data_IF_675226873892
#
_entry.id   IF_675226873892
#
_cell.length_a   1.000
_cell.length_b   1.000
_cell.length_c   1.000
_cell.angle_alpha   90.00
_cell.angle_beta   90.00
_cell.angle_gamma   90.00
#
_symmetry.space_group_name_H-M   'P 1'
#
loop_
_entity.id
_entity.type
_entity.pdbx_description
1 polymer ?
#
# COMPACT_ATOMS: atom_id res chain seq x y z
N UNK A 1 -24.58 -7.22 56.67
CA UNK A 1 -24.38 -7.51 55.31
C UNK A 1 -23.35 -7.62 54.61
N UNK A 2 -22.73 -8.24 54.41
CA UNK A 2 -21.90 -9.07 53.25
C UNK A 2 -22.00 -10.06 52.13
N UNK A 3 -21.98 -9.37 50.78
CA UNK A 3 -22.06 -9.80 49.78
C UNK A 3 -21.70 -9.48 48.41
N UNK A 4 -21.57 -10.21 47.63
CA UNK A 4 -20.88 -10.26 45.98
C UNK A 4 -19.63 -10.98 46.42
N UNK A 5 -19.25 -12.26 45.88
CA UNK A 5 -19.52 -13.06 44.91
C UNK A 5 -18.94 -12.25 44.04
N UNK A 6 -17.87 -12.44 43.22
CA UNK A 6 -17.67 -14.40 42.95
C UNK A 6 -16.98 -14.24 41.14
N UNK A 7 -16.32 -15.63 41.06
CA UNK A 7 -16.32 -15.55 39.62
C UNK A 7 -14.96 -15.25 38.82
N UNK A 8 -14.31 -15.94 38.02
CA UNK A 8 -13.77 -15.70 36.75
C UNK A 8 -12.52 -16.25 36.24
N UNK A 9 -11.99 -17.32 36.29
CA UNK A 9 -10.66 -17.75 35.87
C UNK A 9 -10.08 -16.97 34.13
N UNK A 10 -9.21 -16.22 33.77
CA UNK A 10 -8.62 -16.65 32.61
C UNK A 10 -7.06 -16.58 32.72
N UNK A 11 -6.76 -17.55 32.49
CA UNK A 11 -5.16 -17.95 32.09
C UNK A 11 -5.22 -17.68 30.64
N UNK A 12 -4.20 -16.40 30.59
CA UNK A 12 -3.43 -16.51 29.17
C UNK A 12 -1.82 -16.01 29.52
N UNK A 13 -1.40 -17.37 29.64
CA UNK A 13 -0.46 -17.64 28.04
C UNK A 13 0.37 -16.36 27.91
N UNK A 14 1.82 -16.75 27.86
CA UNK A 14 3.37 -16.74 27.08
C UNK A 14 3.07 -16.17 25.89
N UNK A 15 3.48 -14.73 25.85
CA UNK A 15 3.83 -14.25 24.40
C UNK A 15 4.86 -13.77 24.37
N UNK A 16 6.46 -14.53 24.23
CA UNK A 16 7.34 -14.10 23.50
C UNK A 16 8.55 -12.92 24.28
N UNK A 17 9.82 -12.84 24.58
CA UNK A 17 10.35 -11.48 24.45
C UNK A 17 10.73 -11.21 23.22
N UNK A 18 10.94 -10.30 23.29
CA UNK A 18 11.26 -9.52 21.86
C UNK A 18 12.29 -9.64 22.18
N UNK A 19 13.36 -10.37 21.64
CA UNK A 19 14.60 -10.58 21.23
C UNK A 19 14.58 -9.29 20.00
N UNK A 20 15.91 -8.88 20.74
CA UNK A 20 16.44 -7.34 20.66
C UNK A 20 17.37 -8.05 19.71
N UNK A 21 16.96 -8.67 18.20
CA UNK A 21 18.79 -8.67 17.23
C UNK A 21 19.50 -7.96 17.66
N UNK A 22 20.28 -7.80 17.96
CA UNK A 22 21.27 -7.47 18.09
C UNK A 22 22.10 -6.77 16.60
N UNK A 23 21.33 -5.59 16.44
CA UNK A 23 21.88 -5.20 15.22
C UNK A 23 23.69 -4.80 14.85
N UNK A 24 24.56 -6.06 14.85
CA UNK A 24 25.57 -5.75 14.30
C UNK A 24 25.28 -4.20 13.06
N UNK A 25 26.15 -2.90 13.76
CA UNK A 25 26.25 -1.84 12.83
C UNK A 25 26.90 -2.15 11.82
N UNK A 26 26.43 -2.30 10.76
CA UNK A 26 27.36 -2.00 9.38
C UNK A 26 28.42 -0.93 9.50
N UNK A 27 29.78 -1.41 8.58
CA UNK A 27 30.97 -1.25 8.94
C UNK A 27 30.30 0.16 7.57
N UNK A 28 30.88 1.31 8.34
CA UNK A 28 30.97 2.64 7.10
C UNK A 28 31.80 2.60 5.85
N UNK A 29 31.33 2.20 4.90
CA UNK A 29 32.06 2.22 3.72
C UNK A 29 31.23 1.71 2.88
N UNK A 30 30.42 0.48 2.98
CA UNK A 30 29.52 -0.30 1.74
C UNK A 30 28.25 0.86 1.11
N UNK A 31 28.35 0.72 -0.50
CA UNK A 31 27.49 1.19 -0.80
C UNK A 31 26.02 0.53 -0.61
N UNK A 32 24.86 0.75 0.36
CA UNK A 32 23.91 0.24 0.56
C UNK A 32 23.56 0.00 -0.77
N UNK A 33 22.75 -1.43 -1.21
CA UNK A 33 22.09 -1.77 -2.42
C UNK A 33 20.30 -0.95 -2.21
N UNK A 34 20.63 0.01 -3.10
CA UNK A 34 19.12 0.87 -2.90
C UNK A 34 18.08 -0.02 -2.95
N UNK A 35 17.19 0.56 -2.28
CA UNK A 35 15.78 0.17 -2.48
C UNK A 35 15.06 -0.15 -3.86
N UNK A 36 14.98 -1.41 -4.54
CA UNK A 36 15.21 -1.45 -6.06
C UNK A 36 12.93 -1.56 -6.10
N UNK A 37 12.68 -0.45 -6.69
CA UNK A 37 11.15 -0.02 -6.59
C UNK A 37 10.42 -1.27 -7.05
N UNK A 38 9.66 -2.09 -6.10
CA UNK A 38 8.70 -3.45 -6.13
C UNK A 38 7.82 -3.29 -7.56
N UNK A 39 7.68 -2.00 -7.86
CA UNK A 39 6.61 -1.51 -9.14
C UNK A 39 6.99 -0.39 -9.51
N UNK A 40 5.46 0.40 -10.39
CA UNK A 40 5.69 1.12 -11.00
C UNK A 40 3.78 1.59 -11.58
N UNK A 41 3.96 2.90 -11.44
CA UNK A 41 2.48 3.69 -10.93
C UNK A 41 2.41 4.34 -12.17
N UNK A 42 1.74 4.33 -13.57
CA UNK A 42 1.13 4.87 -14.85
C UNK A 42 -0.43 5.20 -14.60
N UNK A 43 -0.53 6.61 -14.87
CA UNK A 43 -1.34 7.16 -14.79
C UNK A 43 -1.75 7.53 -16.57
N UNK A 44 -2.99 7.41 -16.57
CA UNK A 44 -3.03 7.63 -18.65
C UNK A 44 -4.16 8.58 -18.27
N UNK A 45 -4.43 9.56 -19.20
CA UNK A 45 -5.55 10.36 -19.86
C UNK A 45 -6.16 10.24 -20.98
N UNK A 46 -7.57 10.41 -21.11
CA UNK A 46 -8.29 10.06 -22.10
C UNK A 46 -9.10 11.09 -22.34
N UNK A 47 -9.35 12.11 -22.84
CA UNK A 47 -10.13 13.07 -22.57
C UNK A 47 -10.68 13.50 -21.33
N UNK A 48 -12.18 13.25 -20.92
CA UNK A 48 -12.86 13.35 -19.49
C UNK A 48 -12.51 12.05 -18.15
N UNK A 49 -11.57 11.16 -18.86
CA UNK A 49 -11.17 9.90 -18.18
C UNK A 49 -9.95 9.90 -17.40
N UNK A 50 -9.55 9.46 -16.77
CA UNK A 50 -8.13 9.28 -15.64
C UNK A 50 -8.10 7.75 -15.94
N UNK A 51 -7.37 7.26 -15.88
CA UNK A 51 -6.91 6.35 -15.63
C UNK A 51 -5.81 5.54 -14.96
N UNK A 52 -5.71 4.69 -13.97
CA UNK A 52 -4.33 4.27 -13.25
C UNK A 52 -4.26 2.78 -13.64
N UNK A 53 -2.87 2.11 -13.28
CA UNK A 53 -2.43 0.93 -13.05
C UNK A 53 -1.14 0.37 -12.14
N UNK A 54 -1.47 -0.22 -11.51
CA UNK A 54 -0.32 0.12 -10.89
C UNK A 54 0.44 -1.05 -11.36
N UNK A 55 1.61 -1.72 -11.77
CA UNK A 55 2.67 -3.01 -12.40
C UNK A 55 3.51 -2.61 -11.63
N UNK A 56 3.56 -4.47 -11.51
CA UNK A 56 5.25 -5.21 -10.10
C UNK A 56 6.17 -5.19 -12.16
N UNK A 57 7.29 -4.28 -10.85
CA UNK A 57 8.60 -4.80 -11.67
C UNK A 57 9.12 -5.75 -12.13
N UNK A 58 8.91 -6.97 -11.37
CA UNK A 58 9.04 -8.23 -11.20
C UNK A 58 7.46 -9.30 -11.34
N UNK A 59 7.34 -9.49 -12.22
CA UNK A 59 5.91 -10.69 -12.06
C UNK A 59 6.26 -11.80 -11.79
N UNK A 60 5.41 -12.28 -11.37
CA UNK A 60 5.56 -14.08 -10.67
C UNK A 60 5.29 -14.12 -9.19
N UNK A 61 5.56 -13.59 -8.51
CA UNK A 61 5.28 -13.79 -6.85
C UNK A 61 3.68 -12.94 -6.68
N UNK A 62 2.76 -13.55 -6.17
CA UNK A 62 1.99 -12.81 -5.78
C UNK A 62 2.02 -11.74 -4.53
N UNK A 63 1.98 -10.19 -4.86
CA UNK A 63 2.10 -9.66 -3.92
C UNK A 63 0.77 -9.05 -3.78
N UNK A 64 0.31 -8.37 -2.07
CA UNK A 64 -0.36 -7.42 -2.38
C UNK A 64 0.06 -6.19 -2.68
N UNK A 65 -0.77 -5.64 -3.74
CA UNK A 65 -0.81 -4.58 -4.66
C UNK A 65 -2.24 -3.75 -4.53
N UNK A 66 -2.44 -2.07 -4.80
CA UNK A 66 -3.18 -1.64 -4.59
C UNK A 66 -3.38 -0.46 -5.74
N UNK A 67 -4.11 0.07 -6.67
CA UNK A 67 -4.39 1.05 -7.04
C UNK A 67 -5.64 2.12 -6.38
N UNK A 68 -5.44 3.20 -6.12
CA UNK A 68 -6.54 4.10 -6.07
C UNK A 68 -6.49 6.06 -6.84
N UNK A 69 -7.54 6.10 -7.66
CA UNK A 69 -7.65 6.74 -8.21
C UNK A 69 -8.95 7.89 -7.83
N UNK A 70 -8.36 9.22 -7.28
CA UNK A 70 -9.33 10.02 -6.60
C UNK A 70 -9.24 11.22 -7.59
N UNK A 71 -10.36 11.86 -8.06
CA UNK A 71 -10.95 12.80 -8.68
C UNK A 71 -10.54 14.11 -7.49
N UNK A 72 -10.67 15.22 -7.83
CA UNK A 72 -10.74 16.19 -6.88
C UNK A 72 -12.81 16.16 -6.47
N UNK A 73 -12.63 16.68 -5.46
CA UNK A 73 -14.26 16.84 -5.39
C UNK A 73 -15.33 15.66 -6.27
N UNK A 74 -14.76 14.23 -6.00
CA UNK A 74 -15.65 12.39 -6.34
C UNK A 74 -15.30 11.79 -5.90
N UNK A 75 -15.56 10.64 -5.91
CA UNK A 75 -15.34 9.47 -4.71
C UNK A 75 -13.89 8.95 -5.73
N UNK A 76 -13.17 8.23 -5.14
CA UNK A 76 -11.80 7.27 -5.34
C UNK A 76 -12.38 6.13 -5.98
N UNK A 77 -12.17 5.58 -7.25
CA UNK A 77 -11.86 4.28 -7.44
C UNK A 77 -10.78 3.57 -6.76
N UNK A 78 -10.80 2.55 -5.93
CA UNK A 78 -9.75 1.65 -5.61
C UNK A 78 -9.88 0.40 -5.79
N UNK A 79 -9.11 -0.13 -6.42
CA UNK A 79 -8.54 -1.44 -6.60
C UNK A 79 -7.23 -2.13 -5.45
N UNK A 80 -7.65 -3.37 -5.03
CA UNK A 80 -6.69 -3.95 -4.35
C UNK A 80 -6.88 -5.06 -3.97
N UNK A 81 -5.51 -6.03 -3.77
CA UNK A 81 -5.85 -6.99 -4.02
C UNK A 81 -4.45 -7.74 -3.70
N UNK A 82 -3.85 -9.48 -4.21
CA UNK A 82 -3.42 -10.05 -4.50
C UNK A 82 -2.99 -10.36 -5.82
N UNK A 83 -2.05 -9.40 -6.37
CA UNK A 83 -1.74 -9.65 -7.60
C UNK A 83 -0.44 -10.48 -8.20
N UNK A 84 -0.25 -10.77 -9.69
CA UNK A 84 0.98 -11.21 -10.08
C UNK A 84 2.08 -10.59 -10.83
N UNK A 85 1.21 -9.75 -11.95
CA UNK A 85 1.59 -8.98 -12.92
C UNK A 85 1.20 -6.95 -12.41
N UNK A 86 -0.12 -6.67 -12.21
CA UNK A 86 -0.72 -5.84 -11.97
C UNK A 86 -1.99 -6.02 -11.34
N UNK A 87 -1.96 -4.15 -10.72
CA UNK A 87 -3.24 -4.08 -9.73
C UNK A 87 -4.00 -3.00 -10.46
N UNK A 88 -5.56 -2.97 -11.09
CA UNK A 88 -6.54 -2.46 -12.06
C UNK A 88 -6.36 -2.43 -13.57
N UNK A 89 -6.86 -2.17 -14.14
CA UNK A 89 -7.06 -0.37 -14.27
C UNK A 89 -8.09 0.04 -13.60
N UNK A 90 -8.03 1.13 -12.83
CA UNK A 90 -9.11 1.91 -12.00
C UNK A 90 -9.15 3.08 -13.45
N UNK A 91 -10.59 3.32 -13.73
CA UNK A 91 -10.84 4.74 -14.39
C UNK A 91 -11.93 5.75 -13.46
N UNK A 92 -11.66 6.59 -13.65
CA UNK A 92 -12.70 7.60 -12.83
C UNK A 92 -13.58 8.88 -14.14
N UNK A 93 -14.17 9.23 -14.11
CA UNK A 93 -14.49 10.70 -14.81
C UNK A 93 -13.78 11.82 -14.32
N UNK A 94 -12.83 12.27 -14.54
CA UNK A 94 -12.05 13.34 -14.61
C UNK A 94 -12.51 14.78 -14.80
N UNK A 95 -13.57 14.74 -15.76
CA UNK A 95 -13.94 15.90 -16.10
C UNK A 95 -13.11 17.38 -16.36
N UNK A 96 -11.81 16.96 -16.60
CA UNK A 96 -10.53 18.27 -16.47
C UNK A 96 -10.32 18.85 -15.07
N UNK A 97 -10.67 17.78 -13.79
CA UNK A 97 -10.53 18.20 -12.38
C UNK A 97 -9.12 17.54 -12.31
N UNK A 98 -8.33 17.39 -11.24
CA UNK A 98 -7.04 17.24 -11.07
C UNK A 98 -7.94 15.94 -10.15
N UNK A 99 -6.64 14.86 -10.72
CA UNK A 99 -7.01 13.64 -10.06
C UNK A 99 -5.67 13.31 -9.24
N UNK A 100 -5.07 12.46 -8.39
CA UNK A 100 -4.35 12.20 -7.68
C UNK A 100 -4.51 10.56 -7.82
N UNK A 101 -3.28 10.22 -8.19
CA UNK A 101 -3.26 8.29 -8.10
C UNK A 101 -2.38 7.92 -6.99
N UNK A 102 -2.56 6.93 -6.46
CA UNK A 102 -1.89 6.32 -5.58
C UNK A 102 -1.71 4.84 -5.69
N UNK A 103 -0.75 4.23 -6.02
CA UNK A 103 -0.28 2.92 -6.10
C UNK A 103 0.41 2.08 -4.58
N UNK A 104 0.52 1.45 -4.27
CA UNK A 104 0.76 0.42 -3.85
C UNK A 104 1.37 -1.05 -4.34
N UNK A 105 2.61 -1.12 -4.10
CA UNK A 105 3.00 -2.43 -4.17
C UNK A 105 4.04 -3.29 -3.03
N UNK A 106 3.52 -4.41 -2.55
CA UNK A 106 4.63 -5.35 -1.59
C UNK A 106 4.86 -4.42 -0.43
N UNK A 107 3.64 -3.28 -0.09
CA UNK A 107 4.03 -2.42 1.00
C UNK A 107 4.88 -0.85 0.89
N UNK A 108 5.38 -1.06 -0.47
CA UNK A 108 5.70 0.06 -0.49
C UNK A 108 4.91 0.93 -1.68
N UNK A 109 4.18 2.46 -0.88
CA UNK A 109 3.01 2.97 -1.76
C UNK A 109 4.10 3.85 -2.45
N UNK A 110 3.47 4.64 -3.29
CA UNK A 110 3.63 5.80 -4.56
C UNK A 110 2.34 6.61 -4.52
N UNK A 111 2.46 8.02 -4.63
CA UNK A 111 1.21 9.04 -5.41
C UNK A 111 2.02 9.62 -6.06
N UNK A 112 1.02 10.17 -7.15
CA UNK A 112 0.98 10.83 -8.50
C UNK A 112 1.43 12.55 -8.05
N UNK A 113 0.74 12.67 -6.77
CA UNK A 113 0.26 14.12 -6.54
C UNK A 113 -1.22 14.18 -7.19
N UNK A 114 -1.58 15.56 -7.13
CA UNK A 114 -3.01 16.51 -8.00
C UNK A 114 -1.99 16.56 -9.40
N UNK A 115 -2.62 15.54 -10.46
CA UNK A 115 -1.67 15.72 -11.60
C UNK A 115 -3.06 15.91 -12.84
N UNK A 116 -3.22 16.57 -14.03
CA UNK A 116 -4.22 16.70 -14.43
C UNK A 116 -5.68 17.88 -14.06
N UNK A 117 -4.56 18.61 -13.72
CA UNK A 117 -5.62 20.04 -13.94
C UNK A 117 -4.28 20.74 -15.31
#
# INVERSE_FOLDING_TARGET
RRGHGGHGSHRRRAGRPAGRRGGALPRAGWPRPSPSRPGELRVYERGDYACAVTLAKRPGARRSMSVSLQPRGGRAATDSGRFTRQAGPVTVHALNRCVRATGSVSGTSRSTGWILC
#
